data_IF_473929364177
#
_entry.id   IF_473929364177
#
_cell.length_a   1.000
_cell.length_b   1.000
_cell.length_c   1.000
_cell.angle_alpha   90.00
_cell.angle_beta   90.00
_cell.angle_gamma   90.00
#
_symmetry.space_group_name_H-M   'P 1'
#
loop_
_entity.id
_entity.type
_entity.pdbx_description
1 polymer ?
#
# COMPACT_ATOMS: atom_id res chain seq x y z
N UNK A 1 41.60 29.43 4.08
CA UNK A 1 41.15 28.80 5.39
C UNK A 1 39.81 27.64 4.94
N UNK A 2 39.99 26.31 5.04
CA UNK A 2 39.33 25.28 4.10
C UNK A 2 38.44 24.69 5.08
N UNK A 3 37.03 24.99 4.68
CA UNK A 3 35.52 24.53 5.34
C UNK A 3 35.45 23.00 5.56
N UNK A 4 35.55 22.61 6.91
CA UNK A 4 35.53 21.26 7.68
C UNK A 4 33.71 21.11 7.57
N UNK A 5 32.66 22.16 7.18
CA UNK A 5 31.72 21.70 7.05
C UNK A 5 30.42 20.50 6.01
N UNK A 6 31.50 20.42 4.93
CA UNK A 6 31.34 19.47 3.60
C UNK A 6 30.70 18.22 4.50
N UNK A 7 30.92 17.24 4.85
CA UNK A 7 30.94 15.90 5.03
C UNK A 7 29.97 15.29 5.98
N UNK A 8 29.59 16.27 7.14
CA UNK A 8 28.04 15.57 8.06
C UNK A 8 27.08 15.86 6.93
N UNK A 9 27.00 17.27 6.51
CA UNK A 9 25.80 17.35 5.66
C UNK A 9 25.44 16.70 4.21
N UNK A 10 26.54 16.42 3.46
CA UNK A 10 26.65 15.12 2.53
C UNK A 10 26.44 13.92 3.37
N UNK A 11 26.51 13.77 4.09
CA UNK A 11 26.26 12.36 4.67
C UNK A 11 24.70 12.01 5.10
N UNK A 12 24.53 13.07 5.76
CA UNK A 12 22.47 13.42 5.73
C UNK A 12 22.15 13.59 4.52
N UNK A 13 22.52 13.88 3.58
CA UNK A 13 21.97 14.22 2.57
C UNK A 13 21.76 12.95 1.54
N UNK A 14 22.68 12.22 1.68
CA UNK A 14 23.31 10.69 1.25
C UNK A 14 22.26 9.61 1.79
N UNK A 15 21.76 9.48 3.36
CA UNK A 15 21.23 9.18 3.89
C UNK A 15 19.76 9.27 3.73
N UNK A 16 19.69 10.40 3.05
CA UNK A 16 17.90 10.78 3.01
C UNK A 16 17.59 10.82 1.53
N UNK A 17 18.74 11.01 0.53
CA UNK A 17 18.31 10.84 -0.69
C UNK A 17 18.32 9.06 -1.39
N UNK A 18 19.04 8.28 -0.63
CA UNK A 18 18.77 6.62 -0.47
C UNK A 18 18.06 6.09 0.58
N UNK A 19 17.45 6.74 1.08
CA UNK A 19 16.29 6.80 2.27
C UNK A 19 16.78 5.31 3.12
N UNK A 20 17.91 5.99 3.69
CA UNK A 20 18.96 4.25 4.10
C UNK A 20 17.80 3.99 5.96
N UNK A 21 17.85 5.52 6.35
CA UNK A 21 17.09 5.26 7.61
C UNK A 21 16.00 4.23 7.53
N UNK A 22 14.75 4.77 6.88
CA UNK A 22 13.31 4.06 6.08
C UNK A 22 13.85 2.55 5.42
N UNK A 23 14.46 2.37 4.88
CA UNK A 23 15.34 0.68 4.62
C UNK A 23 15.42 0.15 5.95
N UNK A 24 15.76 0.27 7.02
CA UNK A 24 16.77 -0.17 7.99
C UNK A 24 15.53 -0.51 9.17
N UNK A 25 14.51 0.72 9.04
CA UNK A 25 13.42 0.68 9.51
C UNK A 25 12.27 -0.45 9.68
N UNK A 26 12.22 -0.98 8.29
CA UNK A 26 11.33 -1.74 7.12
C UNK A 26 11.98 -2.93 7.52
N UNK A 27 13.22 -3.27 7.63
CA UNK A 27 13.67 -4.56 7.73
C UNK A 27 13.81 -5.04 8.98
N UNK A 28 13.96 -4.13 10.08
CA UNK A 28 13.40 -4.56 11.32
C UNK A 28 13.10 -4.89 12.10
N UNK A 29 11.50 -4.09 11.20
CA UNK A 29 9.87 -4.14 11.15
C UNK A 29 9.76 -5.77 10.90
N UNK A 30 10.43 -5.91 9.97
CA UNK A 30 10.07 -7.08 8.96
C UNK A 30 10.75 -8.44 9.93
N UNK A 31 11.87 -8.08 10.72
CA UNK A 31 12.58 -9.03 11.32
C UNK A 31 11.46 -9.38 13.00
N UNK A 32 11.35 -8.61 13.64
CA UNK A 32 10.56 -8.37 14.19
C UNK A 32 9.12 -9.14 14.52
N UNK A 33 8.62 -9.09 13.53
CA UNK A 33 7.75 -10.13 12.75
C UNK A 33 7.73 -11.04 12.86
N UNK A 34 8.67 -12.01 11.76
CA UNK A 34 8.71 -13.15 11.61
C UNK A 34 9.42 -13.65 12.71
N UNK A 35 10.40 -13.05 13.54
CA UNK A 35 11.74 -13.54 14.61
C UNK A 35 11.75 -14.94 13.96
N UNK A 36 12.91 -14.91 12.68
CA UNK A 36 13.37 -15.81 12.39
C UNK A 36 14.61 -16.90 13.13
N UNK A 37 14.48 -17.68 13.03
CA UNK A 37 15.79 -18.63 13.92
C UNK A 37 17.54 -17.86 13.38
N UNK A 38 17.31 -17.58 12.22
CA UNK A 38 18.57 -17.23 11.68
C UNK A 38 18.26 -15.55 10.89
N UNK A 39 18.15 -14.53 11.84
CA UNK A 39 18.02 -13.05 11.33
C UNK A 39 18.93 -12.72 10.09
N UNK A 40 20.13 -13.12 9.91
CA UNK A 40 21.42 -13.04 9.11
C UNK A 40 20.58 -13.03 7.77
N UNK A 41 20.71 -14.14 7.72
CA UNK A 41 19.81 -14.95 6.85
C UNK A 41 18.82 -14.92 5.82
N UNK A 42 17.82 -14.30 7.13
CA UNK A 42 16.61 -13.86 7.09
C UNK A 42 16.99 -12.69 6.29
N UNK A 43 17.69 -11.43 6.36
CA UNK A 43 18.07 -9.84 5.93
C UNK A 43 18.62 -10.52 4.09
N UNK A 44 19.66 -11.31 4.16
CA UNK A 44 20.46 -11.42 2.76
C UNK A 44 18.66 -11.94 1.92
N UNK A 45 18.26 -12.96 2.10
CA UNK A 45 16.70 -13.47 1.58
C UNK A 45 15.96 -11.76 1.07
N UNK A 46 15.74 -10.86 1.74
CA UNK A 46 14.88 -10.28 1.85
C UNK A 46 15.80 -8.94 1.06
N UNK A 47 16.99 -8.57 1.09
CA UNK A 47 17.97 -7.79 0.36
C UNK A 47 17.86 -8.52 -1.49
N UNK A 48 17.95 -9.79 -1.48
CA UNK A 48 18.14 -10.80 -2.35
C UNK A 48 16.59 -9.46 -3.72
N UNK A 49 15.72 -10.36 -3.01
CA UNK A 49 14.01 -9.83 -3.42
C UNK A 49 14.17 -8.18 -3.66
N UNK A 50 14.61 -7.61 -3.08
CA UNK A 50 14.63 -6.23 -2.97
C UNK A 50 15.75 -6.13 -4.67
N UNK A 51 17.18 -6.55 -4.61
CA UNK A 51 17.70 -6.46 -5.75
C UNK A 51 17.30 -6.83 -6.77
N UNK A 52 16.19 -7.76 -7.00
CA UNK A 52 15.33 -8.48 -7.84
C UNK A 52 14.33 -7.08 -8.55
N UNK A 53 13.41 -6.61 -7.66
CA UNK A 53 12.67 -5.27 -7.69
C UNK A 53 13.27 -4.13 -8.39
N UNK A 54 14.28 -3.75 -7.87
CA UNK A 54 14.92 -2.35 -7.89
C UNK A 54 14.75 -1.45 -6.72
N UNK A 55 15.61 -0.87 -5.97
CA UNK A 55 15.00 -0.20 -5.05
C UNK A 55 14.59 1.07 -5.14
N UNK A 56 14.47 1.51 -6.42
CA UNK A 56 13.57 2.80 -6.75
C UNK A 56 12.44 2.00 -6.40
N UNK A 57 11.61 1.13 -6.51
CA UNK A 57 10.61 0.92 -7.19
C UNK A 57 10.07 -0.34 -5.42
N UNK A 58 11.05 -0.10 -4.86
CA UNK A 58 10.66 -0.88 -3.21
C UNK A 58 9.31 -0.21 -2.58
N UNK A 59 8.45 -0.04 -2.31
CA UNK A 59 7.71 0.78 -1.23
C UNK A 59 8.25 0.48 0.57
N UNK A 60 9.02 0.50 0.79
CA UNK A 60 9.85 0.35 2.06
C UNK A 60 8.65 0.86 3.04
N UNK A 61 7.49 1.28 3.39
CA UNK A 61 6.49 1.54 4.61
C UNK A 61 5.46 0.54 3.93
N UNK A 62 5.66 0.06 2.92
CA UNK A 62 4.97 -1.52 2.74
C UNK A 62 4.80 -2.67 4.21
N UNK A 63 6.01 -2.64 3.97
CA UNK A 63 6.51 -3.72 4.86
C UNK A 63 6.00 -3.01 6.69
N UNK A 64 6.01 -1.77 6.58
CA UNK A 64 5.93 -1.25 8.09
C UNK A 64 4.29 -1.17 8.97
N UNK A 65 3.88 -0.84 7.25
CA UNK A 65 2.20 -0.16 7.61
C UNK A 65 1.25 -1.16 8.57
N UNK A 66 1.50 -2.62 8.42
CA UNK A 66 1.11 -3.25 9.07
C UNK A 66 1.29 -3.61 10.81
N UNK A 67 2.67 -2.65 11.30
CA UNK A 67 3.13 -2.62 12.23
C UNK A 67 2.64 -0.93 12.99
N UNK A 68 2.38 -0.47 11.97
CA UNK A 68 1.95 0.86 12.18
C UNK A 68 0.52 0.68 13.67
N UNK A 69 1.14 1.32 14.90
CA UNK A 69 -0.19 1.14 15.75
C UNK A 69 -1.84 0.99 15.70
N UNK A 70 -1.60 1.81 14.77
CA UNK A 70 -3.41 2.07 13.95
C UNK A 70 -3.65 1.77 12.82
N UNK A 71 -2.58 1.02 12.22
CA UNK A 71 -2.61 0.26 10.83
C UNK A 71 -2.95 -0.93 11.09
N UNK A 72 -2.50 -1.76 12.12
CA UNK A 72 -2.66 -2.90 12.57
C UNK A 72 -4.14 -3.45 12.34
N UNK A 73 -4.21 -4.57 11.76
CA UNK A 73 -5.46 -5.04 11.14
C UNK A 73 -6.69 -5.52 12.16
N UNK A 74 -5.91 -6.20 13.54
CA UNK A 74 -6.73 -6.49 14.39
C UNK A 74 -7.55 -4.96 15.37
N UNK A 75 -6.39 -4.36 15.89
CA UNK A 75 -6.65 -2.71 16.07
C UNK A 75 -7.84 -2.30 15.07
N UNK A 76 -7.59 -2.16 13.67
CA UNK A 76 -8.66 -1.50 12.85
C UNK A 76 -9.69 -2.49 13.39
N UNK A 77 -10.18 -3.42 13.02
CA UNK A 77 -11.22 -4.42 13.26
C UNK A 77 -12.06 -3.42 14.47
N UNK A 78 -11.34 -3.78 15.71
CA UNK A 78 -12.01 -4.09 17.26
C UNK A 78 -11.77 -2.50 17.55
N UNK A 79 -11.13 -1.31 17.42
CA UNK A 79 -10.99 -0.56 18.07
C UNK A 79 -11.80 0.79 17.03
N UNK A 80 -12.06 1.21 17.77
CA UNK A 80 -12.82 2.75 17.50
C UNK A 80 -12.37 4.02 18.61
N UNK A 81 -11.07 5.01 18.34
CA UNK A 81 -10.58 5.81 19.15
C UNK A 81 -10.55 7.36 18.51
N UNK A 82 -11.35 7.29 16.97
CA UNK A 82 -11.21 8.59 16.41
C UNK A 82 -10.05 9.25 16.17
N UNK A 83 -9.11 8.11 16.17
CA UNK A 83 -7.85 8.80 15.18
C UNK A 83 -8.08 9.07 13.74
N UNK A 84 -7.21 9.79 13.35
CA UNK A 84 -7.09 9.84 11.94
C UNK A 84 -7.09 9.11 11.06
N UNK A 85 -6.35 7.46 11.17
CA UNK A 85 -6.77 6.13 10.55
C UNK A 85 -7.94 5.60 10.75
N UNK A 86 -8.84 5.86 11.69
CA UNK A 86 -10.39 5.49 11.73
C UNK A 86 -11.44 6.36 10.62
N UNK A 87 -10.98 7.47 10.96
CA UNK A 87 -11.39 8.26 9.65
C UNK A 87 -11.53 8.19 7.93
N UNK A 88 -10.03 7.73 7.70
CA UNK A 88 -9.30 7.37 6.71
C UNK A 88 -9.68 5.93 6.63
N UNK A 89 -10.35 4.80 7.17
CA UNK A 89 -11.11 3.45 7.28
C UNK A 89 -12.50 3.75 7.11
N UNK A 90 -13.33 4.96 7.48
CA UNK A 90 -14.56 5.67 7.37
C UNK A 90 -14.49 5.76 5.60
N UNK A 91 -13.87 6.99 5.19
CA UNK A 91 -13.60 6.95 3.91
C UNK A 91 -13.26 6.13 2.78
N UNK A 92 -12.11 4.76 3.27
CA UNK A 92 -12.14 3.83 2.38
C UNK A 92 -13.39 2.97 2.55
N UNK A 93 -14.39 2.74 3.54
CA UNK A 93 -15.37 2.34 2.93
C UNK A 93 -16.63 2.63 2.31
N UNK A 94 -17.20 4.14 2.72
CA UNK A 94 -17.48 4.59 1.88
C UNK A 94 -17.80 4.52 0.05
N UNK A 95 -16.41 4.93 -0.08
CA UNK A 95 -16.03 4.54 -1.29
C UNK A 95 -15.76 3.37 -1.85
N UNK A 96 -16.02 2.43 -1.15
CA UNK A 96 -16.14 0.64 -1.64
C UNK A 96 -18.17 0.70 -1.66
N UNK A 97 -18.59 1.17 -0.36
CA UNK A 97 -20.15 1.12 -0.88
C UNK A 97 -20.90 1.88 -2.26
N UNK A 98 -20.30 2.97 -2.65
CA UNK A 98 -20.44 4.00 -3.26
C UNK A 98 -20.31 3.24 -4.91
N UNK A 99 -18.86 2.21 -5.07
CA UNK A 99 -18.42 2.05 -5.93
C UNK A 99 -19.37 0.45 -6.27
N UNK A 100 -19.78 -0.23 -5.21
CA UNK A 100 -20.68 -1.31 -5.14
C UNK A 100 -21.93 -1.09 -5.82
N UNK A 101 -22.95 0.41 -5.14
CA UNK A 101 -24.00 0.95 -5.53
C UNK A 101 -24.01 1.32 -7.18
N UNK A 102 -22.88 1.91 -7.38
CA UNK A 102 -23.17 2.45 -9.06
C UNK A 102 -23.07 0.86 -9.88
N UNK A 103 -22.28 -0.25 -9.25
CA UNK A 103 -22.04 -1.14 -10.01
C UNK A 103 -23.93 -2.06 -10.24
N UNK A 104 -24.82 -1.89 -8.98
CA UNK A 104 -25.85 -2.53 -8.69
C UNK A 104 -26.72 -1.64 -9.99
N UNK A 105 -26.70 -0.39 -9.89
CA UNK A 105 -27.25 0.49 -10.74
C UNK A 105 -27.20 0.12 -12.41
N UNK A 106 -25.83 -0.04 -12.84
CA UNK A 106 -25.28 -0.29 -13.84
C UNK A 106 -25.88 -1.56 -14.43
N UNK A 107 -25.77 -3.01 -13.33
CA UNK A 107 -26.47 -4.14 -13.47
C UNK A 107 -27.95 -3.87 -14.15
N UNK A 108 -28.76 -3.38 -13.31
CA UNK A 108 -29.98 -2.83 -13.11
C UNK A 108 -30.71 -2.53 -14.16
N UNK A 109 -29.76 -1.51 -14.57
CA UNK A 109 -30.10 -0.60 -16.18
C UNK A 109 -29.41 -1.35 -17.48
N UNK A 110 -28.68 -2.46 -16.98
CA UNK A 110 -28.72 -3.44 -18.00
C UNK A 110 -29.82 -5.09 -18.35
N UNK A 111 -30.63 -4.94 -17.27
CA UNK A 111 -31.81 -5.75 -17.61
C UNK A 111 -32.79 -4.92 -17.61
N UNK A 112 -33.22 -3.60 -17.94
CA UNK A 112 -34.04 -2.86 -18.29
C UNK A 112 -33.79 -2.58 -20.37
N UNK A 113 -33.17 -3.25 -20.90
CA UNK A 113 -32.50 -3.15 -21.79
C UNK A 113 -34.37 -4.00 -22.64
N UNK A 114 -34.85 -3.86 -23.41
CA UNK A 114 -35.59 -4.79 -24.50
C UNK A 114 -35.10 -4.40 -25.57
N UNK A 115 -34.46 -5.46 -26.45
CA UNK A 115 -34.04 -4.97 -27.58
C UNK A 115 -35.27 -4.85 -28.63
N UNK A 116 -35.33 -3.90 -29.27
CA UNK A 116 -36.32 -3.84 -30.22
C UNK A 116 -36.15 -5.17 -31.45
N UNK A 117 -37.33 -5.84 -31.54
CA UNK A 117 -37.13 -6.67 -32.66
C UNK A 117 -37.46 -6.56 -33.50
N UNK A 118 -36.59 -6.16 -34.55
CA UNK A 118 -36.82 -5.84 -36.29
C UNK A 118 -37.72 -6.75 -36.61
N UNK A 119 -38.62 -6.66 -37.06
CA UNK A 119 -39.02 -7.30 -37.74
C UNK A 119 -38.56 -7.47 -39.19
N UNK A 120 -37.85 -8.19 -39.65
CA UNK A 120 -37.43 -8.46 -40.81
C UNK A 120 -38.62 -7.92 -42.16
N UNK A 121 -39.25 -7.39 -42.51
CA UNK A 121 -39.92 -7.16 -43.48
C UNK A 121 -39.27 -8.11 -44.46
N UNK A 122 -39.89 -9.61 -44.99
CA UNK A 122 -39.51 -10.37 -45.93
C UNK A 122 -40.28 -9.46 -47.33
N UNK A 123 -39.39 -8.38 -48.50
CA UNK A 123 -39.79 -8.28 -49.30
C UNK A 123 -40.24 -9.37 -50.50
N UNK A 124 -41.35 -9.54 -50.88
CA UNK A 124 -41.65 -9.92 -51.86
C UNK A 124 -41.18 -9.73 -53.22
#
# INVERSE_FOLDING_TARGET
MTTTVTSREQAKQYLATHRIPQMFESLLSSLMMERPEDPVAFIETKMAQIRQVGVKNVNWESFVLSMHPYRDPVRREYVRDGSKYDKEREDEQKKMDDVEEQKLQREQAGEDYQPDLFQLTEAS
#
